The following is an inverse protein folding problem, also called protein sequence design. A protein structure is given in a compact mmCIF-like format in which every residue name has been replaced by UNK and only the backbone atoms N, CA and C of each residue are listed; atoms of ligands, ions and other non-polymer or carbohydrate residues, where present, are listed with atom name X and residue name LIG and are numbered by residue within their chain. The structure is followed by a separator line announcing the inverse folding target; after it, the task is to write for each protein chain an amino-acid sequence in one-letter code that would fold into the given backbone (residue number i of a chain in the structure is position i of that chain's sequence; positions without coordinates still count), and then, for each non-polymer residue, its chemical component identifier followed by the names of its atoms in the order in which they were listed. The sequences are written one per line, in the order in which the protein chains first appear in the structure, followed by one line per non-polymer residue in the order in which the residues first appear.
data_IF_259649441699
#
_entry.id   IF_259649441699
#
_cell.length_a   1.000
_cell.length_b   1.000
_cell.length_c   1.000
_cell.angle_alpha   90.00
_cell.angle_beta   90.00
_cell.angle_gamma   90.00
#
_symmetry.space_group_name_H-M   'P 1'
#
loop_
_entity.id
_entity.type
_entity.pdbx_description
1 polymer ?
#
# COMPACT_ATOMS: atom_id res chain seq x y z
N UNK A 1 21.74 13.95 17.80
CA UNK A 1 20.99 14.88 16.93
C UNK A 1 21.88 15.38 15.29
N UNK A 2 22.68 15.95 15.31
CA UNK A 2 23.34 16.04 13.99
C UNK A 2 23.67 15.26 12.95
N UNK A 3 23.90 13.97 13.57
CA UNK A 3 23.64 12.75 12.14
C UNK A 3 22.61 12.01 12.37
N UNK A 4 21.66 12.51 13.28
CA UNK A 4 20.23 11.97 13.20
C UNK A 4 19.54 12.82 12.02
N UNK A 5 19.19 14.16 12.27
CA UNK A 5 19.13 14.70 11.21
C UNK A 5 19.64 14.17 9.63
N UNK A 6 20.77 14.39 9.42
CA UNK A 6 21.47 13.76 8.18
C UNK A 6 20.69 12.42 7.68
N UNK A 7 20.34 11.82 8.31
CA UNK A 7 20.11 10.47 8.09
C UNK A 7 18.29 10.84 7.63
N UNK A 8 17.61 11.64 8.61
CA UNK A 8 16.47 12.07 8.25
C UNK A 8 16.00 12.58 7.10
N UNK A 9 16.80 13.25 6.54
CA UNK A 9 17.28 14.03 5.09
C UNK A 9 17.80 13.08 4.05
N UNK A 10 18.10 12.32 4.65
CA UNK A 10 18.27 11.40 3.47
C UNK A 10 17.39 10.43 3.15
N UNK A 11 16.75 9.65 4.04
CA UNK A 11 15.57 9.41 4.23
C UNK A 11 14.74 9.69 3.52
N UNK A 12 13.89 10.87 3.90
CA UNK A 12 13.13 11.95 3.06
C UNK A 12 13.64 12.03 1.47
N UNK A 13 14.37 12.06 1.28
CA UNK A 13 15.18 12.32 0.10
C UNK A 13 15.06 11.10 -0.92
N UNK A 14 15.29 9.96 -0.47
CA UNK A 14 15.42 8.68 -1.13
C UNK A 14 13.77 8.22 -1.32
N UNK A 15 12.70 8.73 -0.51
CA UNK A 15 11.69 8.40 -0.25
C UNK A 15 10.93 9.38 -1.47
N UNK A 16 11.14 10.73 -1.81
CA UNK A 16 10.72 11.42 -3.07
C UNK A 16 11.51 10.77 -3.99
N UNK A 17 12.81 10.77 -3.87
CA UNK A 17 13.16 10.35 -5.51
C UNK A 17 12.86 9.16 -5.78
N UNK A 18 12.94 7.88 -5.15
CA UNK A 18 12.51 6.30 -5.66
C UNK A 18 11.14 5.81 -5.36
N UNK A 19 10.88 6.39 -4.10
CA UNK A 19 9.21 6.12 -3.56
C UNK A 19 8.23 6.82 -4.41
N UNK A 20 8.01 7.93 -3.83
CA UNK A 20 6.96 8.94 -4.50
C UNK A 20 7.05 9.07 -5.86
N UNK A 21 8.39 9.59 -6.47
CA UNK A 21 7.98 9.80 -8.28
C UNK A 21 7.85 8.58 -8.62
N UNK A 22 8.31 7.19 -8.45
CA UNK A 22 7.69 5.79 -9.40
C UNK A 22 6.35 5.67 -8.53
N UNK A 23 5.85 5.95 -7.69
CA UNK A 23 4.77 5.24 -7.21
C UNK A 23 3.82 6.28 -7.95
N UNK A 24 3.75 7.68 -8.03
CA UNK A 24 3.01 8.75 -8.79
C UNK A 24 2.86 8.44 -10.37
N UNK A 25 3.68 7.67 -10.57
CA UNK A 25 3.93 7.02 -12.34
C UNK A 25 2.62 6.07 -12.46
N UNK A 26 2.92 4.83 -11.45
CA UNK A 26 2.01 4.03 -11.85
C UNK A 26 1.19 4.15 -10.57
N UNK A 27 0.02 5.16 -9.60
CA UNK A 27 -1.05 5.80 -9.44
C UNK A 27 -1.63 5.89 -11.07
N UNK A 28 -1.04 6.99 -11.84
CA UNK A 28 -1.61 7.41 -13.05
C UNK A 28 -1.87 6.21 -13.66
N UNK A 29 -1.17 4.91 -14.01
CA UNK A 29 -0.97 4.39 -15.36
C UNK A 29 -2.19 2.95 -14.05
N UNK A 30 -2.76 2.96 -12.96
CA UNK A 30 -3.66 2.21 -12.55
C UNK A 30 -4.75 3.08 -12.28
N UNK A 31 -4.93 4.31 -12.34
CA UNK A 31 -6.05 5.09 -12.38
C UNK A 31 -6.55 4.89 -13.89
N UNK A 32 -5.68 5.07 -15.00
CA UNK A 32 -6.28 4.53 -16.24
C UNK A 32 -6.59 3.55 -16.17
N UNK A 33 -5.79 2.15 -16.31
CA UNK A 33 -6.73 0.91 -16.40
C UNK A 33 -7.90 0.64 -15.11
N UNK A 34 -8.09 1.61 -14.23
CA UNK A 34 -9.31 1.07 -13.05
C UNK A 34 -10.34 1.72 -14.09
N UNK A 35 -9.99 3.02 -14.49
CA UNK A 35 -11.14 3.53 -15.77
C UNK A 35 -11.47 2.67 -16.74
N UNK A 36 -10.79 2.25 -17.57
CA UNK A 36 -11.16 1.11 -18.21
C UNK A 36 -11.75 0.07 -18.06
N UNK A 37 -11.36 -0.40 -16.75
CA UNK A 37 -11.76 -1.23 -16.57
C UNK A 37 -13.72 -1.54 -16.08
N UNK A 38 -13.56 -0.57 -15.59
CA UNK A 38 -15.51 0.25 -14.61
C UNK A 38 -15.67 0.83 -16.31
N UNK A 39 -15.00 1.19 -17.30
CA UNK A 39 -15.79 1.80 -18.51
C UNK A 39 -16.96 0.64 -19.46
N UNK A 40 -15.76 -1.01 -19.08
CA UNK A 40 -16.31 -2.17 -19.56
C UNK A 40 -17.51 -2.41 -18.66
N UNK A 41 -17.89 -2.19 -17.83
CA UNK A 41 -19.44 -1.93 -16.90
C UNK A 41 -20.77 -2.14 -17.72
N UNK A 42 -20.07 -1.04 -18.46
CA UNK A 42 -21.12 -0.07 -19.86
C UNK A 42 -21.91 -0.65 -20.77
N UNK A 43 -20.76 -1.68 -21.19
CA UNK A 43 -21.08 -2.76 -21.90
C UNK A 43 -21.74 -3.56 -21.52
N UNK A 44 -22.99 -3.87 -22.05
CA UNK A 44 -24.34 -4.56 -21.28
C UNK A 44 -23.80 -6.21 -21.43
N UNK A 45 -22.85 -6.40 -22.57
CA UNK A 45 -22.61 -7.87 -22.72
C UNK A 45 -21.40 -8.18 -21.20
N UNK A 46 -21.41 -7.32 -20.08
CA UNK A 46 -20.45 -7.79 -19.27
C UNK A 46 -21.00 -7.81 -18.19
N UNK A 47 -20.91 -9.26 -16.98
CA UNK A 47 -21.99 -9.53 -15.63
C UNK A 47 -21.62 -8.44 -14.75
N UNK A 48 -22.75 -7.74 -14.18
CA UNK A 48 -23.08 -6.50 -13.30
C UNK A 48 -21.86 -6.61 -12.28
N UNK A 49 -21.06 -7.52 -11.52
CA UNK A 49 -20.43 -8.22 -10.19
C UNK A 49 -19.11 -8.60 -11.13
N UNK A 50 -19.00 -8.42 -12.29
CA UNK A 50 -17.43 -8.69 -12.58
C UNK A 50 -16.09 -8.11 -12.34
N UNK A 51 -16.60 -6.49 -12.57
CA UNK A 51 -15.44 -5.68 -12.18
C UNK A 51 -14.96 -5.56 -10.68
N UNK A 52 -16.27 -5.48 -9.15
CA UNK A 52 -16.20 -5.76 -7.95
C UNK A 52 -15.24 -7.50 -8.07
N UNK A 53 -15.76 -8.00 -8.78
CA UNK A 53 -15.09 -9.43 -8.38
C UNK A 53 -13.63 -9.34 -8.91
N UNK A 54 -13.16 -9.06 -10.24
CA UNK A 54 -12.08 -8.73 -10.52
C UNK A 54 -11.31 -8.04 -9.51
N UNK A 55 -11.62 -6.94 -9.35
CA UNK A 55 -10.54 -5.98 -8.68
C UNK A 55 -10.44 -6.85 -7.18
N UNK A 56 -11.29 -7.46 -6.35
CA UNK A 56 -11.24 -8.35 -4.92
C UNK A 56 -10.46 -9.61 -5.42
N UNK A 57 -10.00 -10.24 -6.64
CA UNK A 57 -9.00 -11.04 -7.36
C UNK A 57 -7.44 -10.82 -6.99
N UNK A 58 -7.46 -9.44 -7.35
CA UNK A 58 -6.09 -8.89 -7.62
C UNK A 58 -5.48 -8.79 -6.01
N UNK A 59 -4.56 -9.86 -6.16
CA UNK A 59 -3.04 -10.09 -4.89
C UNK A 59 -2.71 -8.70 -4.47
N UNK A 60 -2.86 -8.00 -3.73
CA UNK A 60 -2.37 -7.17 -3.14
C UNK A 60 -1.26 -7.24 -1.85
N UNK A 61 -0.48 -6.09 -1.57
CA UNK A 61 0.55 -5.89 -0.24
C UNK A 61 -0.38 -6.44 0.66
N UNK A 62 -1.96 -5.68 0.96
CA UNK A 62 -2.44 -5.49 2.02
C UNK A 62 -3.38 -7.45 1.91
N UNK A 63 -3.41 -7.87 0.79
CA UNK A 63 -4.26 -9.21 0.63
C UNK A 63 -2.78 -10.29 1.49
N UNK A 64 -1.57 -10.07 0.85
CA UNK A 64 -1.02 -10.54 1.81
C UNK A 64 -0.66 -10.12 3.37
N UNK A 65 -1.08 -9.16 3.78
CA UNK A 65 -1.07 -9.09 4.95
C UNK A 65 -1.98 -9.23 6.11
N UNK A 66 -3.41 -9.45 5.23
CA UNK A 66 -4.69 -10.49 6.04
C UNK A 66 -3.85 -11.98 5.85
N UNK A 67 -2.97 -12.57 4.85
CA UNK A 67 -2.91 -13.64 4.90
C UNK A 67 -1.93 -14.03 5.43
N UNK A 68 -0.89 -13.44 6.02
CA UNK A 68 0.08 -13.80 6.99
C UNK A 68 -0.40 -13.41 8.57
N UNK A 69 -1.54 -12.72 8.74
CA UNK A 69 -2.59 -12.47 9.83
C UNK A 69 -2.53 -13.83 10.16
N UNK A 70 -3.47 -14.41 9.62
CA UNK A 70 -4.13 -15.57 9.13
C UNK A 70 -2.93 -16.82 9.55
N UNK A 71 -1.82 -16.93 9.33
CA UNK A 71 -0.36 -17.84 9.34
C UNK A 71 -0.36 -17.24 10.78
N UNK A 72 -0.63 -16.34 11.04
CA UNK A 72 -0.03 -15.62 12.52
C UNK A 72 -1.17 -16.24 13.60
N UNK A 73 -1.85 -16.32 13.54
CA UNK A 73 -3.11 -16.88 14.22
C UNK A 73 -2.77 -18.27 14.31
N UNK A 74 -2.75 -18.71 13.55
CA UNK A 74 -2.36 -20.77 13.60
C UNK A 74 -1.10 -20.81 14.00
N UNK A 75 -0.47 -20.09 14.57
CA UNK A 75 1.04 -20.55 14.91
C UNK A 75 2.07 -20.98 13.74
N UNK A 76 1.49 -20.47 12.56
CA UNK A 76 2.50 -20.94 11.43
C UNK A 76 3.81 -20.23 10.80
N UNK A 77 3.31 -18.95 10.99
CA UNK A 77 4.78 -18.12 11.11
C UNK A 77 4.64 -17.27 12.88
N UNK A 78 6.07 -17.12 13.15
CA UNK A 78 6.22 -16.52 13.94
C UNK A 78 5.87 -14.50 14.22
N UNK A 79 5.58 -14.11 15.43
CA UNK A 79 5.40 -12.43 15.84
C UNK A 79 7.09 -12.24 15.19
N UNK A 80 8.19 -12.61 15.65
CA UNK A 80 8.96 -11.87 14.91
C UNK A 80 8.89 -11.87 13.33
N UNK A 81 8.57 -12.79 12.64
CA UNK A 81 8.64 -12.90 11.01
C UNK A 81 7.80 -11.91 10.99
N UNK A 82 6.75 -12.02 11.06
CA UNK A 82 5.68 -11.12 10.68
C UNK A 82 5.89 -9.61 10.60
N UNK A 83 6.55 -9.23 12.17
CA UNK A 83 6.86 -7.71 12.49
C UNK A 83 8.43 -7.18 12.06
N UNK A 84 9.08 -8.59 11.06
CA UNK A 84 9.62 -7.57 10.38
C UNK A 84 9.89 -7.64 9.19
N UNK A 85 8.58 -7.99 8.94
CA UNK A 85 8.13 -7.89 7.43
C UNK A 85 7.25 -6.71 7.08
N UNK A 86 6.33 -6.41 8.71
CA UNK A 86 4.83 -5.08 8.47
C UNK A 86 5.34 -3.88 9.61
N UNK A 87 6.19 -4.65 10.46
CA UNK A 87 6.02 -3.89 11.81
C UNK A 87 6.50 -2.04 11.23
N UNK A 88 6.65 -2.00 10.67
CA UNK A 88 7.28 -0.44 9.89
C UNK A 88 5.81 0.16 9.50
N UNK A 89 4.76 -0.70 9.45
CA UNK A 89 3.43 -0.06 9.57
C UNK A 89 2.54 0.37 11.02
N UNK A 90 1.98 1.40 10.79
CA UNK A 90 1.53 2.30 11.51
C UNK A 90 -0.23 2.89 10.86
N UNK A 91 -1.12 2.96 11.58
CA UNK A 91 -2.75 3.18 11.59
C UNK A 91 -2.36 4.49 11.34
N UNK A 92 -3.03 5.02 9.98
CA UNK A 92 -2.28 6.66 9.49
C UNK A 92 -0.94 6.68 8.56
N UNK A 93 -0.94 5.83 7.66
CA UNK A 93 0.54 5.80 6.75
C UNK A 93 1.47 7.05 7.71
N UNK A 94 1.24 8.17 7.65
CA UNK A 94 2.09 9.60 7.67
C UNK A 94 1.91 10.31 9.22
N UNK A 95 0.78 9.59 9.83
CA UNK A 95 0.61 9.74 11.30
C UNK A 95 2.19 9.56 11.90
N UNK A 96 2.26 10.83 12.82
CA UNK A 96 3.43 10.50 13.84
C UNK A 96 3.07 10.44 15.28
N UNK A 97 1.58 10.78 15.34
CA UNK A 97 1.12 10.67 16.81
C UNK A 97 0.58 9.35 16.66
N UNK A 98 0.59 8.09 15.43
CA UNK A 98 0.22 6.43 15.77
C UNK A 98 1.71 5.85 15.79
N UNK A 99 1.83 5.06 16.62
CA UNK A 99 2.98 4.12 16.87
C UNK A 99 3.14 3.16 15.72
N UNK A 100 4.42 2.21 16.03
CA UNK A 100 4.29 1.25 14.39
C UNK A 100 4.50 0.19 14.95
N UNK A 101 3.91 -0.81 14.58
CA UNK A 101 2.87 -1.99 15.08
C UNK A 101 4.17 -2.87 15.53
N UNK A 102 5.33 -2.40 15.26
CA UNK A 102 6.62 -3.20 15.84
C UNK A 102 7.00 -2.74 17.05
N UNK A 103 6.11 -1.36 17.88
CA UNK A 103 6.59 -0.75 18.90
C UNK A 103 5.50 -0.92 19.83
N UNK A 104 4.38 -1.81 19.32
CA UNK A 104 3.28 -1.30 20.23
C UNK A 104 3.03 -3.21 20.64
N UNK A 105 3.21 -3.07 22.12
CA UNK A 105 3.29 -4.59 22.54
C UNK A 105 2.09 -5.31 22.22
N UNK A 106 1.12 -4.59 22.56
CA UNK A 106 -0.74 -5.19 22.68
C UNK A 106 -1.51 -5.12 20.79
N UNK A 107 -0.23 -5.29 19.97
CA UNK A 107 -0.97 -5.15 18.72
C UNK A 107 -2.09 -5.91 18.34
N UNK A 108 -1.16 -7.42 18.76
CA UNK A 108 -1.57 -8.61 18.36
C UNK A 108 -2.76 -9.07 19.29
N UNK A 109 -2.78 -8.68 20.59
CA UNK A 109 -4.33 -8.92 21.31
C UNK A 109 -5.32 -7.90 20.62
N UNK A 110 -5.12 -7.13 20.13
CA UNK A 110 -6.48 -6.37 19.62
C UNK A 110 -6.58 -6.77 18.58
N UNK A 111 -5.94 -7.61 17.39
CA UNK A 111 -6.23 -7.71 16.00
C UNK A 111 -7.42 -8.33 16.07
N UNK A 112 -8.47 -8.06 15.46
CA UNK A 112 -9.49 -9.19 15.31
C UNK A 112 -9.24 -9.27 13.73
N UNK A 113 -9.01 -10.69 13.50
CA UNK A 113 -8.90 -11.31 12.35
C UNK A 113 -10.19 -11.43 11.48
N UNK A 114 -9.85 -10.78 10.40
CA UNK A 114 -10.74 -9.98 9.47
C UNK A 114 -11.20 -11.85 8.80
N UNK A 115 -12.39 -12.55 8.49
CA UNK A 115 -12.63 -13.26 7.55
C UNK A 115 -12.24 -13.79 6.55
N UNK A 116 -11.79 -14.65 5.97
CA UNK A 116 -10.87 -14.78 4.43
C UNK A 116 -11.63 -14.37 4.00
N UNK A 117 -11.43 -13.16 3.05
CA UNK A 117 -12.05 -12.41 1.91
C UNK A 117 -11.61 -13.92 0.57
N UNK A 118 -12.84 -14.66 0.61
CA UNK A 118 -12.48 -15.83 -0.55
C UNK A 118 -12.57 -14.95 -1.88
N UNK A 119 -11.08 -14.80 -2.56
CA UNK A 119 -11.33 -14.38 -4.01
C UNK A 119 -12.30 -14.70 -4.68
N UNK A 120 -13.24 -14.31 -5.21
CA UNK A 120 -13.78 -14.84 -6.37
C UNK A 120 -13.51 -15.56 -7.33
N UNK A 121 -13.91 -16.70 -7.76
CA UNK A 121 -13.77 -17.30 -8.83
C UNK A 121 -14.19 -16.77 -10.45
N UNK A 122 -13.59 -16.35 -10.85
CA UNK A 122 -13.94 -15.23 -12.26
C UNK A 122 -13.97 -16.25 -13.67
N UNK A 123 -15.08 -16.72 -13.67
CA UNK A 123 -15.55 -17.25 -14.99
C UNK A 123 -15.88 -16.50 -15.83
N UNK A 124 -14.80 -15.60 -17.03
CA UNK A 124 -15.08 -15.09 -18.10
C UNK A 124 -15.21 -15.44 -19.12
N UNK A 125 -16.30 -15.24 -20.11
CA UNK A 125 -16.24 -15.94 -21.54
C UNK A 125 -15.11 -14.73 -22.51
N UNK A 126 -13.77 -15.67 -22.23
CA UNK A 126 -12.63 -14.39 -23.32
C UNK A 126 -12.76 -14.05 -24.34
N UNK A 127 -13.87 -14.48 -25.08
CA UNK A 127 -14.04 -13.87 -26.36
C UNK A 127 -15.19 -12.63 -26.50
N UNK A 128 -15.48 -12.05 -25.37
CA UNK A 128 -16.55 -10.99 -24.70
C UNK A 128 -15.53 -9.66 -24.70
N UNK A 129 -14.76 -9.41 -24.38
CA UNK A 129 -13.56 -8.49 -24.33
C UNK A 129 -12.90 -8.39 -25.87
N UNK A 130 -12.95 -9.52 -26.67
CA UNK A 130 -12.26 -9.17 -27.71
C UNK A 130 -12.70 -8.41 -28.60
N UNK A 131 -14.39 -9.28 -28.40
CA UNK A 131 -15.25 -8.02 -29.13
C UNK A 131 -15.62 -6.55 -29.23
N UNK A 132 -15.36 -6.89 -27.82
CA UNK A 132 -15.76 -4.94 -27.55
C UNK A 132 -14.47 -4.53 -28.02
N UNK A 133 -12.83 -4.78 -27.56
CA UNK A 133 -12.09 -4.06 -27.95
C UNK A 133 -11.81 -4.02 -29.54
N UNK A 134 -12.10 -4.90 -30.14
CA UNK A 134 -12.05 -4.95 -31.69
C UNK A 134 -13.21 -3.65 -31.83
N UNK A 135 -14.40 -3.88 -31.41
CA UNK A 135 -15.56 -2.91 -31.99
C UNK A 135 -14.98 -1.49 -31.87
N UNK A 136 -14.05 -1.23 -31.18
CA UNK A 136 -13.88 0.04 -30.50
C UNK A 136 -12.20 0.13 -30.92
N UNK A 137 -11.53 -0.39 -31.96
CA UNK A 137 -10.34 -0.34 -32.54
C UNK A 137 -8.85 -0.35 -31.84
N UNK A 138 -9.52 -1.10 -30.95
CA UNK A 138 -8.37 -1.45 -29.93
C UNK A 138 -7.91 -3.15 -30.04
N UNK A 139 -6.47 -3.19 -30.36
CA UNK A 139 -5.60 -4.18 -30.58
C UNK A 139 -4.97 -4.64 -29.47
N UNK A 140 -6.07 -5.16 -28.26
CA UNK A 140 -5.98 -5.63 -27.13
C UNK A 140 -6.84 -7.09 -27.33
N UNK A 141 -5.95 -8.34 -26.97
CA UNK A 141 -6.11 -9.59 -26.69
C UNK A 141 -7.09 -9.03 -24.53
N UNK A 142 -7.62 -9.81 -24.69
CA UNK A 142 -8.54 -10.33 -23.00
C UNK A 142 -7.25 -10.49 -22.01
N UNK A 143 -6.19 -11.14 -22.51
CA UNK A 143 -5.52 -11.84 -21.13
C UNK A 143 -4.25 -10.50 -21.27
N UNK A 144 -3.78 -9.97 -22.16
CA UNK A 144 -3.03 -8.59 -21.92
C UNK A 144 -3.73 -7.75 -20.90
N UNK A 145 -4.80 -7.22 -21.37
CA UNK A 145 -5.80 -6.36 -20.82
C UNK A 145 -5.66 -6.37 -19.15
N UNK A 146 -6.14 -7.70 -19.05
CA UNK A 146 -6.73 -8.11 -17.51
C UNK A 146 -4.84 -8.40 -16.79
N UNK A 147 -3.75 -8.65 -17.30
CA UNK A 147 -2.50 -8.42 -17.11
C UNK A 147 -2.09 -7.07 -16.42
N UNK A 148 -2.36 -6.29 -17.77
CA UNK A 148 -2.56 -4.47 -17.27
C UNK A 148 -2.99 -4.43 -16.17
N UNK A 149 -4.07 -4.55 -16.17
CA UNK A 149 -5.00 -4.05 -15.03
C UNK A 149 -4.61 -4.55 -13.39
N UNK A 150 -4.08 -6.06 -13.64
CA UNK A 150 -3.81 -6.36 -12.66
C UNK A 150 -2.17 -6.12 -11.92
N UNK A 151 -1.08 -6.05 -13.02
CA UNK A 151 -0.15 -5.05 -12.68
C UNK A 151 0.11 -3.98 -12.17
N UNK A 152 -0.73 -3.03 -12.99
CA UNK A 152 -0.49 -1.77 -12.51
C UNK A 152 -1.10 -1.33 -11.15
N UNK A 153 -1.97 -2.01 -10.65
CA UNK A 153 -2.78 -1.94 -9.34
C UNK A 153 -1.57 -2.93 -8.55
N UNK A 154 -1.07 -4.04 -8.94
CA UNK A 154 -0.54 -4.16 -7.68
C UNK A 154 0.95 -4.17 -7.73
N UNK A 155 1.81 -3.11 -8.43
CA UNK A 155 2.84 -2.42 -8.58
C UNK A 155 2.74 -1.03 -7.98
N UNK A 156 1.74 -0.90 -8.02
CA UNK A 156 1.47 0.55 -6.99
C UNK A 156 1.75 0.46 -5.84
N UNK A 157 0.45 -0.30 -5.10
CA UNK A 157 0.65 -0.78 -3.56
C UNK A 157 2.09 -1.35 -3.46
N UNK A 158 2.60 -2.33 -4.06
CA UNK A 158 3.90 -2.75 -3.60
C UNK A 158 4.81 -1.35 -3.65
N UNK A 159 5.11 -0.70 -4.39
CA UNK A 159 5.88 0.34 -4.83
C UNK A 159 5.31 1.40 -3.06
N UNK A 160 4.27 1.56 -3.32
CA UNK A 160 3.80 2.22 -1.89
C UNK A 160 3.92 1.46 -0.73
N UNK A 161 4.11 0.39 -0.16
CA UNK A 161 4.59 -0.85 0.78
C UNK A 161 6.02 -0.89 0.87
N UNK A 162 6.85 -0.69 0.00
CA UNK A 162 8.69 -0.40 -0.13
C UNK A 162 8.66 1.15 0.61
N UNK A 163 8.58 1.98 -0.36
CA UNK A 163 9.05 3.33 -0.03
C UNK A 163 8.42 3.86 1.45
N UNK A 164 7.49 3.42 1.88
CA UNK A 164 6.61 3.84 3.32
C UNK A 164 7.62 2.99 4.42
N UNK A 165 8.14 1.86 4.37
CA UNK A 165 9.29 1.64 5.21
C UNK A 165 10.51 2.67 5.15
N UNK A 166 11.01 3.28 4.88
CA UNK A 166 12.07 4.80 4.71
C UNK A 166 11.12 5.92 5.58
N UNK A 167 9.93 6.18 5.20
CA UNK A 167 9.01 7.23 5.74
C UNK A 167 8.72 6.99 6.91
N UNK A 168 8.61 5.93 7.49
CA UNK A 168 8.25 5.58 8.54
C UNK A 168 9.38 5.41 9.60
N UNK A 169 10.47 5.39 9.05
CA UNK A 169 11.94 5.25 10.09
C UNK A 169 11.86 6.70 10.05
N UNK A 170 11.98 7.61 9.20
CA UNK A 170 11.88 8.71 9.25
C UNK A 170 11.48 9.65 10.23
N UNK A 171 9.94 9.25 10.17
CA UNK A 171 8.71 9.68 11.81
C UNK A 171 9.56 9.03 12.42
N UNK A 172 9.72 8.20 13.11
CA UNK A 172 10.19 7.32 14.47
C UNK A 172 11.20 8.36 14.83
N UNK A 173 12.58 8.48 13.99
CA UNK A 173 13.54 9.40 14.29
C UNK A 173 13.12 10.53 14.33
N UNK A 174 12.50 11.65 14.33
CA UNK A 174 11.69 12.93 14.26
C UNK A 174 10.61 12.94 15.65
N UNK A 175 10.09 11.27 15.65
CA UNK A 175 9.51 11.72 17.30
C UNK A 175 10.40 11.32 18.01
N UNK A 176 11.31 10.54 18.23
CA UNK A 176 12.77 10.66 19.24
C UNK A 176 13.26 11.60 19.71
N UNK A 177 13.54 12.14 18.45
CA UNK A 177 14.19 13.49 18.56
C UNK A 177 13.45 14.59 19.57
N UNK A 178 12.24 14.57 18.95
CA UNK A 178 10.92 15.27 19.67
C UNK A 178 11.08 14.49 21.43
N UNK A 179 11.33 13.34 21.52
CA UNK A 179 10.81 12.95 23.06
C UNK A 179 12.58 13.72 23.66
N UNK A 180 12.96 13.90 22.71
CA UNK A 180 14.61 14.17 23.73
C UNK A 180 14.92 15.33 24.23
N UNK A 181 14.01 16.34 23.18
CA UNK A 181 13.92 17.68 23.53
C UNK A 181 12.60 18.25 24.71
N UNK A 182 11.93 16.80 25.07
CA UNK A 182 10.90 17.10 25.94
C UNK A 182 9.73 17.22 25.39
N UNK A 183 9.70 17.10 24.11
CA UNK A 183 8.09 17.20 23.16
C UNK A 183 7.55 15.92 22.92
N UNK A 184 6.06 15.73 22.88
CA UNK A 184 5.66 14.55 23.31
C UNK A 184 5.42 14.64 21.28
N UNK A 185 4.75 13.31 21.18
CA UNK A 185 4.48 13.31 19.62
C UNK A 185 3.42 13.98 18.68
N UNK A 186 2.06 14.58 20.25
CA UNK A 186 1.34 15.83 19.34
C UNK A 186 1.87 16.63 19.62
N UNK A 187 2.74 17.11 20.03
CA UNK A 187 2.85 18.64 19.85
C UNK A 187 4.15 18.55 18.52
N UNK A 188 4.79 17.35 18.52
CA UNK A 188 5.57 16.94 17.19
C UNK A 188 4.72 17.76 15.67
N UNK A 189 3.06 16.66 15.67
CA UNK A 189 2.46 16.53 14.69
C UNK A 189 1.98 17.93 14.25
N UNK A 190 1.95 19.23 14.99
CA UNK A 190 1.53 20.43 14.58
C UNK A 190 3.30 20.98 14.35
N UNK A 191 3.94 20.96 14.27
CA UNK A 191 5.64 21.31 14.13
C UNK A 191 5.67 21.23 12.39
N UNK A 192 6.04 21.91 11.27
CA UNK A 192 6.50 21.86 9.96
C UNK A 192 7.86 21.39 10.04
N UNK A 193 7.98 20.61 9.01
CA UNK A 193 8.94 19.61 8.54
C UNK A 193 10.47 20.25 8.60
N UNK A 194 10.05 21.65 8.47
CA UNK A 194 11.18 22.76 7.62
C UNK A 194 11.68 23.62 9.14
N UNK A 195 11.10 23.40 10.18
CA UNK A 195 11.07 23.59 11.24
C UNK A 195 12.46 22.54 11.90
N UNK A 196 11.53 21.44 12.34
CA UNK A 196 12.14 20.38 12.52
C UNK A 196 13.41 19.81 11.95
N UNK A 197 13.60 20.53 10.76
CA UNK A 197 14.84 20.04 10.25
C UNK A 197 16.17 21.60 10.76
N UNK A 198 15.76 22.42 11.19
CA UNK A 198 16.04 23.62 11.68
C UNK A 198 17.03 23.90 13.30
N UNK A 199 16.18 22.74 13.60
CA UNK A 199 16.67 22.56 15.12
C UNK A 199 18.30 22.21 15.09
N UNK A 200 19.04 22.91 15.84
CA UNK A 200 20.32 22.75 15.46
C UNK A 200 20.88 21.55 16.83
#
# INVERSE_FOLDING_TARGET
MKKEKLVVEKLLLDCRKYGTLPFSTMARISFISSILLKSLKNEKQIPLNFVENFMKSIFTPLSEIQYDVELLSKNKISKNSFLKKYGHLRPGTYDITASRYDMEHDFFDNVKFLKKIKSPKININENIFNEIFYSHGLKFDNISFLNFITESITQREKLKFEFTKNLSEAIELIAKAGNELGFSRIEMSSLDLSTILLFK
#
